data_IF_702096225645
#
_entry.id   IF_702096225645
#
_cell.length_a   1.000
_cell.length_b   1.000
_cell.length_c   1.000
_cell.angle_alpha   90.00
_cell.angle_beta   90.00
_cell.angle_gamma   90.00
#
_symmetry.space_group_name_H-M   'P 1'
#
loop_
_entity.id
_entity.type
_entity.pdbx_description
1 polymer ?
#
# COMPACT_ATOMS: atom_id res chain seq x y z
N UNK A 1 13.01 -5.72 -7.42
CA UNK A 1 12.13 -6.63 -7.76
C UNK A 1 10.83 -6.87 -6.39
N UNK A 2 9.70 -7.11 -7.07
CA UNK A 2 8.32 -7.16 -5.92
C UNK A 2 7.60 -8.19 -6.51
N UNK A 3 7.73 -8.96 -6.55
CA UNK A 3 7.27 -9.87 -7.64
C UNK A 3 6.37 -10.56 -6.17
N UNK A 4 6.83 -10.58 -4.63
CA UNK A 4 5.96 -11.57 -3.73
C UNK A 4 5.07 -10.37 -3.26
N UNK A 5 4.61 -9.76 -4.39
CA UNK A 5 3.59 -8.71 -3.75
C UNK A 5 2.24 -9.39 -4.13
N UNK A 6 1.17 -9.52 -3.48
CA UNK A 6 -0.28 -9.41 -4.95
C UNK A 6 -0.74 -8.39 -5.55
N UNK A 7 -1.98 -8.74 -6.11
CA UNK A 7 -2.28 -7.85 -7.00
C UNK A 7 -3.10 -6.82 -6.05
N UNK A 8 -3.58 -7.40 -4.87
CA UNK A 8 -3.96 -6.44 -3.96
C UNK A 8 -3.07 -5.34 -3.17
N UNK A 9 -2.24 -6.20 -2.99
CA UNK A 9 -0.86 -5.16 -2.49
C UNK A 9 -0.39 -4.10 -3.39
N UNK A 10 -0.32 -4.51 -4.75
CA UNK A 10 -0.13 -3.40 -5.61
C UNK A 10 -0.97 -2.25 -5.56
N UNK A 11 -2.23 -2.51 -5.98
CA UNK A 11 -3.30 -2.19 -5.75
C UNK A 11 -3.41 -0.59 -4.26
N UNK A 12 -2.91 -1.11 -3.74
CA UNK A 12 -3.10 -0.66 -2.63
C UNK A 12 -1.60 -0.06 -2.32
N UNK A 13 -0.71 -0.07 -2.94
CA UNK A 13 0.81 0.79 -2.88
C UNK A 13 0.50 1.75 -3.34
N UNK A 14 -0.46 2.05 -5.00
CA UNK A 14 -0.47 2.65 -5.85
C UNK A 14 -1.76 3.78 -5.66
N UNK A 15 -2.65 3.30 -4.57
CA UNK A 15 -3.44 3.94 -4.27
C UNK A 15 -2.77 5.40 -3.15
N UNK A 16 -2.36 4.54 -2.22
CA UNK A 16 -1.53 5.50 -0.91
C UNK A 16 -0.47 6.67 -2.41
N UNK A 17 -0.17 5.73 -3.46
CA UNK A 17 0.74 7.08 -3.97
C UNK A 17 0.19 7.74 -4.85
N UNK A 18 -0.99 7.66 -4.94
CA UNK A 18 -1.70 8.76 -5.28
C UNK A 18 -2.72 9.76 -4.24
N UNK A 19 -2.24 9.13 -2.73
CA UNK A 19 -2.36 10.28 -1.49
C UNK A 19 -3.72 9.86 -1.52
N UNK A 20 -4.49 8.63 -1.57
CA UNK A 20 -5.44 8.03 -1.30
C UNK A 20 -5.40 8.12 0.49
N UNK A 21 -6.56 8.59 1.33
CA UNK A 21 -6.34 7.60 2.63
C UNK A 21 -6.64 6.71 2.85
N UNK A 22 -6.89 5.49 3.60
CA UNK A 22 -6.98 4.27 4.14
C UNK A 22 -8.90 4.57 3.86
N UNK A 23 -9.16 5.37 4.38
CA UNK A 23 -10.93 5.46 4.45
C UNK A 23 -11.22 5.15 3.36
N UNK A 24 -10.61 6.36 2.18
CA UNK A 24 -10.89 5.68 0.47
C UNK A 24 -10.72 4.70 0.05
N UNK A 25 -9.61 3.93 0.50
CA UNK A 25 -8.83 2.87 -0.24
C UNK A 25 -9.82 1.59 0.32
N UNK A 26 -10.55 1.93 1.94
CA UNK A 26 -11.50 0.80 1.99
C UNK A 26 -12.90 0.76 1.64
N UNK A 27 -13.18 2.31 1.08
CA UNK A 27 -14.44 2.21 0.83
C UNK A 27 -14.13 2.25 -0.95
N UNK A 28 -13.16 2.11 -1.61
CA UNK A 28 -12.77 1.58 -3.30
C UNK A 28 -12.99 -0.08 -3.27
N UNK A 29 -12.37 -0.41 -2.21
CA UNK A 29 -12.43 -2.42 -1.86
C UNK A 29 -13.46 -2.96 -1.35
N UNK A 30 -14.28 -2.17 -0.68
CA UNK A 30 -15.79 -2.16 -0.32
C UNK A 30 -14.93 -2.89 1.33
N UNK A 31 -14.80 -2.69 1.88
CA UNK A 31 -14.02 -3.07 3.54
C UNK A 31 -14.02 -2.06 4.61
N UNK A 32 -13.48 -2.42 4.98
CA UNK A 32 -13.09 -0.83 6.30
C UNK A 32 -11.80 -0.73 6.20
N UNK A 33 -11.41 0.51 7.41
CA UNK A 33 -10.27 1.16 7.25
C UNK A 33 -9.73 -0.03 8.08
N UNK A 34 -10.04 -0.54 9.14
CA UNK A 34 -8.99 -1.73 9.99
C UNK A 34 -8.87 -2.73 9.23
N UNK A 35 -9.21 -3.03 8.28
CA UNK A 35 -8.55 -3.80 7.27
C UNK A 35 -7.52 -3.61 6.55
N UNK A 36 -7.67 -1.72 5.81
CA UNK A 36 -6.50 -1.55 5.29
C UNK A 36 -5.37 -1.06 6.26
N UNK A 37 -5.47 -0.88 7.48
CA UNK A 37 -4.78 -0.65 7.99
C UNK A 37 -3.74 -1.98 8.69
N UNK A 38 -4.46 -2.71 8.68
CA UNK A 38 -3.88 -4.69 8.52
C UNK A 38 -3.19 -4.75 7.50
N UNK A 39 -3.76 -4.62 6.46
CA UNK A 39 -2.91 -4.61 5.05
C UNK A 39 -1.48 -3.90 5.02
N UNK A 40 -1.79 -2.92 5.29
CA UNK A 40 -0.69 -1.23 5.79
C UNK A 40 0.54 -2.00 5.85
N UNK A 41 0.63 -2.33 7.13
CA UNK A 41 1.05 -3.17 8.08
C UNK A 41 2.22 -3.80 7.81
N UNK A 42 1.43 -5.12 7.58
CA UNK A 42 1.63 -6.81 6.36
C UNK A 42 2.83 -6.03 5.50
N UNK A 43 2.14 -5.13 5.09
CA UNK A 43 3.43 -4.80 3.76
C UNK A 43 4.28 -4.20 4.11
N UNK A 44 4.29 -3.44 5.15
CA UNK A 44 5.41 -2.96 5.61
C UNK A 44 6.15 -4.16 5.69
N UNK A 45 5.69 -5.20 6.64
CA UNK A 45 6.62 -6.33 6.84
C UNK A 45 7.15 -6.63 5.98
N UNK A 46 6.19 -6.92 4.53
CA UNK A 46 6.85 -7.48 3.47
C UNK A 46 8.12 -7.01 2.81
N UNK A 47 7.70 -5.69 3.39
CA UNK A 47 9.20 -4.95 2.03
C UNK A 47 10.11 -4.41 3.01
N UNK A 48 10.00 -4.72 4.26
CA UNK A 48 10.82 -4.72 5.45
C UNK A 48 11.52 -3.36 5.35
N UNK A 49 10.57 -2.45 5.62
CA UNK A 49 10.68 -0.86 5.63
C UNK A 49 10.30 -0.58 7.34
N UNK A 50 11.00 0.38 7.36
CA UNK A 50 11.19 1.17 8.64
C UNK A 50 10.32 2.11 8.87
N UNK A 51 9.44 2.69 8.06
CA UNK A 51 8.73 4.15 7.98
C UNK A 51 7.27 3.36 7.49
N UNK A 52 6.46 4.44 6.82
CA UNK A 52 5.01 4.40 7.01
C UNK A 52 5.17 3.89 4.98
N UNK A 53 4.39 3.35 4.95
CA UNK A 53 3.90 2.95 3.10
C UNK A 53 3.83 4.41 2.35
N UNK A 54 3.25 5.13 2.69
CA UNK A 54 3.41 6.55 2.07
C UNK A 54 4.69 7.23 1.71
N UNK A 55 5.45 6.94 3.27
CA UNK A 55 7.05 7.20 2.72
C UNK A 55 7.44 6.60 1.70
N UNK A 56 7.70 5.14 1.71
CA UNK A 56 8.11 4.10 1.18
C UNK A 56 7.63 4.43 -0.45
N UNK A 57 6.38 4.74 -0.65
CA UNK A 57 6.33 4.60 -2.31
C UNK A 57 6.64 6.07 -2.78
N UNK A 58 6.93 7.31 -1.86
CA UNK A 58 7.48 8.55 -2.72
C UNK A 58 8.73 8.29 -2.84
N UNK A 59 9.27 7.29 -1.78
CA UNK A 59 10.90 6.93 -2.53
C UNK A 59 11.18 6.20 -3.55
N UNK A 60 10.42 5.40 -3.42
CA UNK A 60 10.56 4.15 -4.52
C UNK A 60 9.56 4.56 -5.76
N UNK A 61 9.48 5.33 -7.21
CA UNK A 61 8.41 5.73 -8.01
C UNK A 61 8.25 4.54 -8.46
N UNK A 62 9.53 4.04 -8.64
CA UNK A 62 9.65 2.32 -9.98
C UNK A 62 8.17 1.19 -9.02
N UNK A 63 7.90 1.68 -7.73
CA UNK A 63 6.16 0.57 -7.40
C UNK A 63 5.19 1.04 -8.07
N UNK A 64 5.21 2.52 -8.22
CA UNK A 64 3.82 3.63 -8.71
C UNK A 64 3.27 3.08 -10.03
N UNK A 65 4.95 2.67 -10.52
CA UNK A 65 4.77 2.32 -12.23
C UNK A 65 3.85 0.59 -12.62
N UNK A 66 4.03 -0.06 -11.69
CA UNK A 66 3.02 -1.56 -11.56
C UNK A 66 2.05 -1.71 -12.08
#
# INVERSE_FOLDING_TARGET
DYTFLSDTDLKIISLYSENFSAVAIAFLFNTTPQNIYTRKYRLSKKLNITGTIEEFVQKYPQIKDI
#
